data_IF_765315295579
#
_entry.id   IF_765315295579
#
_cell.length_a   1.000
_cell.length_b   1.000
_cell.length_c   1.000
_cell.angle_alpha   90.00
_cell.angle_beta   90.00
_cell.angle_gamma   90.00
#
_symmetry.space_group_name_H-M   'P 1'
#
loop_
_entity.id
_entity.type
_entity.pdbx_description
1 polymer ?
#
# COMPACT_ATOMS: atom_id res chain seq x y z
N UNK A 1 -4.88 13.47 13.84
CA UNK A 1 -3.97 12.47 13.89
C UNK A 1 -2.91 12.56 15.13
N UNK A 2 -2.53 11.20 15.51
CA UNK A 2 -1.49 10.82 16.58
C UNK A 2 -0.18 10.25 16.17
N UNK A 3 0.99 11.11 16.18
CA UNK A 3 2.20 10.70 16.18
C UNK A 3 2.89 9.57 17.27
N UNK A 4 3.30 8.35 16.75
CA UNK A 4 3.46 7.36 18.11
C UNK A 4 5.04 7.36 18.22
N UNK A 5 5.41 7.67 19.10
CA UNK A 5 6.78 7.37 19.28
C UNK A 5 6.65 5.68 18.76
N UNK A 6 8.33 5.21 18.50
CA UNK A 6 8.44 3.47 18.24
C UNK A 6 9.64 3.53 18.81
N UNK A 7 9.88 2.95 20.15
CA UNK A 7 11.57 2.96 20.99
C UNK A 7 11.99 2.23 20.21
N UNK A 8 11.62 1.26 19.36
CA UNK A 8 12.82 -0.05 18.84
C UNK A 8 13.41 0.91 17.77
N UNK A 9 13.48 2.00 17.39
CA UNK A 9 14.02 2.85 16.90
C UNK A 9 14.70 3.82 17.01
N UNK A 10 14.46 4.62 18.60
CA UNK A 10 15.25 5.35 18.90
C UNK A 10 16.88 5.35 18.69
N UNK A 11 17.80 6.29 19.28
CA UNK A 11 19.24 6.53 18.56
C UNK A 11 19.45 6.06 17.20
N UNK A 12 18.77 5.71 16.15
CA UNK A 12 18.64 5.66 15.21
C UNK A 12 18.15 6.21 13.78
N UNK A 13 18.85 6.04 12.79
CA UNK A 13 18.61 7.88 11.75
C UNK A 13 18.78 6.82 10.58
N UNK A 14 18.47 7.02 9.06
CA UNK A 14 19.17 6.87 7.78
C UNK A 14 20.14 7.58 7.26
N UNK A 15 21.24 7.21 6.45
CA UNK A 15 22.24 7.90 5.39
C UNK A 15 21.26 8.70 4.74
N UNK A 16 20.38 8.04 4.00
CA UNK A 16 19.55 8.73 2.78
C UNK A 16 18.14 8.60 2.64
N UNK A 17 17.59 8.77 1.78
CA UNK A 17 16.52 8.65 1.37
C UNK A 17 14.82 9.64 2.01
N UNK A 18 15.47 10.77 2.70
CA UNK A 18 14.62 11.61 3.63
C UNK A 18 13.84 12.22 2.08
N UNK A 19 12.76 12.68 2.33
CA UNK A 19 11.69 13.49 2.26
C UNK A 19 11.91 14.71 2.44
N UNK A 20 12.50 15.27 3.58
CA UNK A 20 13.35 16.53 3.75
C UNK A 20 13.71 16.42 5.40
N UNK A 21 15.10 17.49 5.33
CA UNK A 21 15.54 17.86 6.65
C UNK A 21 15.07 19.05 6.99
N UNK A 22 14.37 19.40 8.53
CA UNK A 22 14.25 20.57 8.81
C UNK A 22 14.66 21.14 10.05
N UNK A 23 15.10 22.03 10.24
CA UNK A 23 15.27 22.61 11.48
C UNK A 23 13.66 22.84 12.38
N UNK A 24 13.66 22.40 13.80
CA UNK A 24 12.71 22.30 14.48
C UNK A 24 12.75 22.01 16.02
N UNK A 25 12.51 23.02 16.78
CA UNK A 25 12.83 23.48 18.13
C UNK A 25 12.17 21.49 19.57
N UNK A 26 10.99 20.79 18.35
CA UNK A 26 10.32 20.31 19.26
C UNK A 26 10.04 19.09 18.26
N UNK A 27 9.52 17.90 19.03
CA UNK A 27 8.81 16.49 18.36
C UNK A 27 7.26 17.42 17.55
N UNK A 28 6.72 18.42 18.02
CA UNK A 28 5.69 19.02 18.13
C UNK A 28 5.37 19.29 16.88
N UNK A 29 6.91 20.11 16.22
CA UNK A 29 6.90 21.14 15.47
C UNK A 29 7.08 20.24 14.22
N UNK A 30 8.09 19.52 14.33
CA UNK A 30 7.94 18.36 13.25
C UNK A 30 6.66 17.67 12.74
N UNK A 31 5.84 17.02 13.96
CA UNK A 31 4.62 15.93 13.54
C UNK A 31 3.64 16.84 12.92
N UNK A 32 3.55 17.97 13.00
CA UNK A 32 2.72 19.36 12.51
C UNK A 32 3.12 20.05 10.99
N UNK A 33 4.54 19.74 10.74
CA UNK A 33 5.39 19.85 9.39
C UNK A 33 5.41 18.49 8.52
N UNK A 34 5.35 17.63 9.18
CA UNK A 34 4.99 16.10 8.15
C UNK A 34 3.48 15.68 8.34
N UNK A 35 2.65 16.46 8.81
CA UNK A 35 1.11 16.37 9.00
C UNK A 35 1.05 17.04 7.63
N UNK A 36 1.58 18.48 7.09
CA UNK A 36 1.21 18.87 6.03
C UNK A 36 1.89 18.72 4.65
N UNK A 37 2.80 17.32 5.25
CA UNK A 37 2.90 16.63 4.00
C UNK A 37 2.82 15.58 3.71
N UNK A 38 2.21 15.07 2.66
CA UNK A 38 1.56 14.16 2.41
C UNK A 38 2.77 12.55 2.44
N UNK A 39 3.87 13.25 1.70
CA UNK A 39 5.04 12.43 1.68
C UNK A 39 5.63 12.18 2.07
N UNK A 40 5.49 12.60 3.97
CA UNK A 40 5.81 12.48 5.14
C UNK A 40 4.94 11.06 5.54
N UNK A 41 5.82 9.98 5.46
CA UNK A 41 5.00 8.75 6.67
C UNK A 41 5.81 8.41 8.00
N UNK A 42 6.95 8.74 8.21
CA UNK A 42 7.72 9.20 9.40
C UNK A 42 8.46 10.21 9.16
N UNK A 43 9.07 10.35 10.83
CA UNK A 43 9.98 11.01 11.10
C UNK A 43 11.09 11.06 12.25
N UNK A 44 12.30 11.14 12.12
CA UNK A 44 13.13 11.15 13.26
C UNK A 44 13.10 12.64 14.07
N UNK A 45 13.37 13.18 14.67
CA UNK A 45 13.84 13.93 15.50
C UNK A 45 14.88 13.87 16.47
N UNK A 46 15.72 14.96 16.42
CA UNK A 46 16.72 14.60 17.80
C UNK A 46 16.56 16.51 18.22
N UNK A 47 16.88 16.23 19.12
CA UNK A 47 16.60 17.60 20.49
C UNK A 47 18.17 18.13 20.59
N UNK A 48 19.11 17.45 20.46
CA UNK A 48 20.11 18.05 20.62
C UNK A 48 20.93 18.98 19.35
N UNK A 49 20.43 18.58 18.39
CA UNK A 49 20.20 19.30 16.21
C UNK A 49 19.29 20.18 16.77
N UNK A 50 18.36 20.00 17.58
CA UNK A 50 16.64 20.58 17.13
C UNK A 50 16.44 20.23 15.44
N UNK A 51 16.43 19.49 14.79
CA UNK A 51 16.44 19.12 13.38
C UNK A 51 15.48 17.62 13.82
N UNK A 52 14.52 17.77 12.69
CA UNK A 52 13.97 16.92 12.12
C UNK A 52 14.07 16.35 10.79
N UNK A 53 14.13 14.90 10.59
CA UNK A 53 14.23 14.30 9.19
C UNK A 53 13.06 13.26 8.73
N UNK A 54 12.43 13.30 8.30
CA UNK A 54 11.20 12.92 7.41
C UNK A 54 11.42 11.83 6.42
N UNK A 55 11.20 10.76 6.85
CA UNK A 55 11.06 9.49 5.49
C UNK A 55 9.58 9.25 5.01
N UNK A 56 9.85 8.44 3.49
CA UNK A 56 8.75 8.58 3.17
C UNK A 56 7.30 6.86 3.34
N UNK A 57 8.82 6.55 4.29
CA UNK A 57 7.73 5.06 4.93
C UNK A 57 8.53 4.63 6.01
N UNK A 58 8.07 3.37 6.61
CA UNK A 58 8.18 3.17 7.81
C UNK A 58 9.23 2.63 7.92
N UNK A 59 10.10 2.51 9.20
CA UNK A 59 11.21 1.54 9.50
C UNK A 59 10.32 0.06 9.70
N UNK A 60 11.06 -0.85 9.14
CA UNK A 60 10.31 -2.04 9.25
C UNK A 60 11.67 -2.73 9.92
N UNK A 61 13.01 -2.42 9.99
CA UNK A 61 13.90 -3.25 11.11
C UNK A 61 15.04 -2.33 11.43
N UNK A 62 15.81 -2.25 12.24
CA UNK A 62 17.08 -1.85 12.58
C UNK A 62 18.01 -2.24 11.53
N UNK A 63 18.32 -2.73 10.73
CA UNK A 63 19.47 -3.21 9.90
C UNK A 63 19.82 -2.44 9.28
N UNK A 64 18.57 -1.14 8.64
CA UNK A 64 18.64 -0.43 7.63
C UNK A 64 19.34 1.06 8.19
N UNK A 65 19.62 1.36 9.47
CA UNK A 65 19.54 2.37 10.30
C UNK A 65 21.36 2.40 10.77
N UNK A 66 21.47 3.73 10.93
CA UNK A 66 23.00 4.11 11.79
C UNK A 66 22.58 4.59 12.68
N UNK A 67 23.35 4.30 13.91
CA UNK A 67 23.03 4.79 14.81
C UNK A 67 23.51 6.22 14.94
N UNK A 68 22.95 7.37 15.87
CA UNK A 68 22.52 8.36 16.16
C UNK A 68 22.11 8.80 17.71
N UNK A 69 22.81 8.58 18.53
CA UNK A 69 22.55 8.86 20.05
C UNK A 69 21.88 10.15 19.96
N UNK A 70 20.30 10.00 20.71
CA UNK A 70 19.47 11.03 21.02
C UNK A 70 18.75 11.39 19.86
N UNK A 71 18.32 10.44 19.07
CA UNK A 71 17.48 10.76 17.76
C UNK A 71 16.16 9.76 18.48
N UNK A 72 14.69 10.64 18.58
CA UNK A 72 13.72 9.89 18.53
C UNK A 72 13.18 9.37 17.14
N UNK A 73 12.18 8.39 16.93
CA UNK A 73 11.59 8.25 15.64
C UNK A 73 10.15 8.37 15.84
N UNK A 74 9.31 8.85 15.16
CA UNK A 74 8.00 9.01 15.36
C UNK A 74 7.31 8.49 13.66
N UNK A 75 5.97 7.84 14.22
CA UNK A 75 5.08 7.56 13.14
C UNK A 75 3.82 7.65 12.99
N UNK A 76 3.07 7.78 12.07
CA UNK A 76 2.16 8.31 11.67
C UNK A 76 0.96 6.62 11.41
N UNK A 77 0.06 6.37 12.13
CA UNK A 77 -0.84 5.17 11.96
C UNK A 77 -2.17 5.28 12.03
N UNK A 78 -3.13 5.66 11.18
CA UNK A 78 -4.61 5.42 11.34
C UNK A 78 -5.61 5.09 12.55
N UNK A 79 -5.90 5.32 13.21
CA UNK A 79 -6.08 4.12 14.18
C UNK A 79 -6.91 2.75 14.16
N UNK A 80 -8.02 3.00 12.55
CA UNK A 80 -8.58 2.04 11.40
C UNK A 80 -7.67 1.08 10.92
N UNK A 81 -5.96 1.49 10.85
CA UNK A 81 -5.06 0.82 9.78
C UNK A 81 -4.61 -0.69 10.96
N UNK A 82 -5.37 -2.18 10.31
CA UNK A 82 -4.54 -2.84 11.16
C UNK A 82 -2.84 -3.08 11.25
N UNK A 83 -2.52 -4.03 12.19
CA UNK A 83 -0.78 -3.50 12.72
C UNK A 83 -0.28 -4.35 11.10
N UNK A 84 -0.18 -4.82 10.40
CA UNK A 84 0.10 -5.84 9.47
C UNK A 84 -0.02 -5.10 8.12
N UNK A 85 -1.18 -3.66 7.99
CA UNK A 85 -1.13 -3.22 6.97
C UNK A 85 -0.61 -2.28 6.71
N UNK A 86 -0.04 -2.11 5.55
CA UNK A 86 1.01 -0.62 5.29
C UNK A 86 -0.10 0.90 4.84
N UNK A 87 0.21 1.52 5.88
CA UNK A 87 -0.84 2.68 5.68
C UNK A 87 0.06 3.89 3.95
N UNK A 88 -0.62 3.85 3.12
CA UNK A 88 -0.45 4.64 2.35
C UNK A 88 -1.27 6.02 2.59
N UNK A 89 -0.47 7.01 3.20
CA UNK A 89 -1.37 8.25 3.66
C UNK A 89 -1.91 9.30 2.31
N UNK A 90 -0.82 9.46 1.08
CA UNK A 90 -1.80 9.51 -0.09
C UNK A 90 -2.76 9.19 -0.54
N UNK A 91 -3.13 8.24 -0.62
CA UNK A 91 -4.63 7.80 -1.10
C UNK A 91 -5.32 6.91 0.54
N UNK A 92 -4.94 7.83 1.61
CA UNK A 92 -5.67 7.28 2.75
C UNK A 92 -6.29 5.66 2.64
N UNK A 93 -5.17 4.73 1.96
CA UNK A 93 -5.87 3.41 1.94
C UNK A 93 -4.48 2.72 3.06
N UNK A 94 -5.30 1.77 3.60
CA UNK A 94 -4.21 0.40 4.15
C UNK A 94 -4.27 -0.48 3.15
N UNK A 95 -2.88 -1.11 3.23
CA UNK A 95 -2.79 -2.38 1.82
C UNK A 95 -1.98 -3.46 2.81
N UNK A 96 -2.67 -4.56 2.57
CA UNK A 96 -1.48 -5.64 3.48
C UNK A 96 -1.95 -6.84 1.70
N UNK A 97 -0.29 -7.08 1.25
CA UNK A 97 -0.04 -8.14 0.61
C UNK A 97 0.13 -9.62 0.74
N UNK A 98 -1.19 -10.41 0.65
CA UNK A 98 -0.90 -11.52 1.14
C UNK A 98 0.06 -12.54 0.69
N UNK A 99 0.88 -13.12 0.24
CA UNK A 99 2.08 -13.59 -0.14
C UNK A 99 2.81 -15.02 0.55
N UNK A 100 2.01 -15.09 1.28
CA UNK A 100 2.13 -16.33 1.95
C UNK A 100 1.47 -17.81 1.32
N UNK A 101 -0.30 -17.39 1.20
CA UNK A 101 -1.02 -18.51 0.71
C UNK A 101 -1.32 -17.82 -1.00
N UNK A 102 -1.92 -18.80 -1.39
CA UNK A 102 -2.72 -18.68 -2.82
C UNK A 102 -4.28 -19.38 -3.09
N UNK A 103 -5.51 -18.25 -3.05
CA UNK A 103 -6.94 -18.55 -2.94
C UNK A 103 -7.44 -18.80 -4.05
N UNK A 104 -8.62 -19.01 -4.44
CA UNK A 104 -9.61 -18.52 -6.10
C UNK A 104 -10.09 -17.19 -5.12
N UNK A 105 -10.31 -16.58 -6.83
CA UNK A 105 -11.23 -15.53 -6.73
C UNK A 105 -12.03 -15.11 -4.87
N UNK A 106 -13.33 -15.69 -5.11
CA UNK A 106 -14.08 -15.71 -3.80
C UNK A 106 -13.65 -16.46 -2.71
N UNK A 107 -12.60 -17.24 -2.27
CA UNK A 107 -11.84 -17.44 -1.12
C UNK A 107 -11.25 -15.97 -0.29
N UNK A 108 -10.16 -15.18 -1.65
CA UNK A 108 -9.35 -14.40 -1.49
C UNK A 108 -10.52 -13.16 -0.85
N UNK A 109 -11.42 -12.88 -1.61
CA UNK A 109 -12.86 -11.83 -1.29
C UNK A 109 -13.18 -11.95 -0.15
N UNK A 110 -13.60 -13.22 0.66
CA UNK A 110 -13.67 -13.22 1.44
C UNK A 110 -13.25 -13.43 2.51
N UNK A 111 -11.81 -13.53 2.74
CA UNK A 111 -10.74 -13.49 3.43
C UNK A 111 -10.44 -11.77 3.96
N UNK A 112 -10.55 -11.00 2.72
CA UNK A 112 -10.28 -9.49 2.58
C UNK A 112 -11.65 -8.73 3.56
N UNK A 113 -12.59 -9.78 2.88
CA UNK A 113 -14.28 -9.13 3.42
C UNK A 113 -14.33 -8.95 5.20
N UNK A 114 -13.53 -10.30 5.48
CA UNK A 114 -13.58 -10.40 6.90
C UNK A 114 -13.25 -9.23 7.85
N UNK A 115 -12.51 -8.47 7.68
CA UNK A 115 -12.00 -7.67 7.95
C UNK A 115 -12.80 -6.38 8.00
N UNK A 116 -13.16 -5.34 8.94
CA UNK A 116 -14.23 -4.54 9.51
C UNK A 116 -14.16 -3.41 8.24
N UNK A 117 -14.79 -3.03 7.00
CA UNK A 117 -14.23 -2.24 5.81
C UNK A 117 -12.57 -2.77 5.18
N UNK A 118 -12.81 -4.38 4.91
CA UNK A 118 -11.96 -4.83 4.23
C UNK A 118 -12.73 -4.98 2.83
N UNK A 119 -11.96 -4.95 2.19
CA UNK A 119 -12.32 -5.73 0.72
C UNK A 119 -10.87 -6.34 -0.22
N UNK A 120 -11.20 -6.87 -1.31
CA UNK A 120 -9.82 -6.74 -2.14
C UNK A 120 -9.43 -5.09 -2.33
N UNK A 121 -8.45 -4.98 -2.78
CA UNK A 121 -8.07 -3.48 -3.18
C UNK A 121 -7.97 -3.05 -4.49
N UNK A 122 -9.06 -2.19 -4.24
CA UNK A 122 -9.84 -1.24 -5.67
C UNK A 122 -8.81 -0.53 -6.10
N UNK A 123 -7.93 -0.33 -7.29
CA UNK A 123 -7.17 0.44 -8.08
C UNK A 123 -8.18 1.42 -8.21
N UNK A 124 -8.55 2.37 -8.51
CA UNK A 124 -8.90 3.66 -9.17
C UNK A 124 -8.04 4.72 -9.61
N UNK A 125 -7.27 4.64 -9.64
CA UNK A 125 -6.09 5.97 -10.40
C UNK A 125 -4.47 5.17 -10.19
N UNK A 126 -3.56 5.97 -10.81
CA UNK A 126 -2.12 5.44 -11.10
C UNK A 126 -1.68 5.85 -10.39
N UNK A 127 -2.05 6.59 -9.19
CA UNK A 127 -1.41 6.76 -7.79
C UNK A 127 -1.58 5.72 -6.43
N UNK A 128 -2.44 5.35 -6.63
CA UNK A 128 -3.05 3.80 -6.11
C UNK A 128 -1.93 3.00 -6.83
N UNK A 129 -2.30 2.29 -7.80
CA UNK A 129 -1.42 1.48 -8.63
C UNK A 129 -0.17 1.88 -8.44
N UNK A 130 0.51 2.76 -9.40
CA UNK A 130 2.23 2.94 -8.46
C UNK A 130 2.62 2.60 -6.88
N UNK A 131 1.88 2.83 -6.50
CA UNK A 131 2.17 2.59 -4.55
C UNK A 131 1.82 0.71 -4.74
N UNK A 132 1.00 0.04 -5.14
CA UNK A 132 1.04 -1.29 -4.92
C UNK A 132 2.14 -1.88 -5.71
N UNK A 133 2.62 -1.41 -7.02
CA UNK A 133 3.62 -2.19 -7.90
C UNK A 133 4.90 -1.68 -6.90
N UNK A 134 5.10 -0.26 -6.24
CA UNK A 134 6.14 -0.38 -5.91
C UNK A 134 6.08 -1.08 -4.52
N UNK A 135 5.26 -1.70 -4.00
CA UNK A 135 5.71 -2.86 -2.92
C UNK A 135 5.46 -3.90 -3.27
N UNK A 136 4.70 -4.79 -4.38
CA UNK A 136 4.94 -5.35 -4.99
C UNK A 136 6.33 -5.85 -5.25
N UNK A 137 6.69 -4.90 -6.01
CA UNK A 137 8.54 -4.91 -6.53
C UNK A 137 9.16 -5.26 -5.59
N UNK A 138 9.12 -5.25 -4.37
CA UNK A 138 10.09 -5.78 -3.17
C UNK A 138 9.66 -6.81 -2.74
N UNK A 139 8.64 -7.94 -3.30
CA UNK A 139 8.60 -9.39 -3.19
C UNK A 139 9.39 -9.97 -4.44
N UNK A 140 9.74 -10.06 -5.15
CA UNK A 140 10.41 -10.52 -6.41
C UNK A 140 9.82 -11.49 -6.71
N UNK A 141 8.18 -11.93 -6.64
CA UNK A 141 7.38 -12.93 -6.92
C UNK A 141 7.13 -12.72 -8.58
N UNK A 142 6.62 -13.44 -8.70
CA UNK A 142 6.56 -14.17 -10.10
C UNK A 142 4.44 -14.33 -10.73
N UNK A 143 4.17 -14.65 -9.51
CA UNK A 143 2.81 -14.83 -9.79
C UNK A 143 2.18 -14.03 -9.26
N UNK A 144 0.73 -14.39 -10.31
CA UNK A 144 -0.40 -13.05 -10.14
C UNK A 144 -1.27 -12.81 -8.15
N UNK A 145 -1.63 -11.37 -8.92
CA UNK A 145 -2.10 -11.11 -7.52
C UNK A 145 -3.33 -10.42 -7.45
N UNK A 146 -4.94 -11.03 -7.25
CA UNK A 146 -6.00 -10.59 -7.20
C UNK A 146 -6.19 -9.63 -6.75
N UNK A 147 -6.64 -8.42 -7.40
CA UNK A 147 -7.31 -7.40 -6.84
C UNK A 147 -9.24 -7.24 -7.01
N UNK A 148 -9.70 -6.41 -6.63
CA UNK A 148 -11.15 -6.14 -6.62
C UNK A 148 -11.16 -5.03 -8.06
N UNK A 149 -12.56 -5.98 -8.37
CA UNK A 149 -13.15 -5.54 -9.47
C UNK A 149 -13.57 -6.76 -10.61
N UNK A 150 -15.25 -7.17 -11.09
CA UNK A 150 -16.04 -7.81 -12.12
C UNK A 150 -16.48 -7.35 -12.89
N UNK A 151 -16.26 -7.77 -14.01
CA UNK A 151 -17.20 -7.05 -15.12
C UNK A 151 -18.47 -8.59 -15.47
N UNK A 152 -18.84 -9.44 -14.54
CA UNK A 152 -19.65 -10.34 -14.42
C UNK A 152 -21.04 -9.96 -15.12
N UNK A 153 -21.77 -8.79 -14.13
CA UNK A 153 -22.51 -8.04 -15.07
C UNK A 153 -22.91 -7.51 -16.50
N UNK A 154 -21.76 -7.45 -17.15
CA UNK A 154 -21.48 -6.35 -18.39
C UNK A 154 -20.39 -6.68 -18.77
N UNK A 155 -19.69 -7.31 -19.64
CA UNK A 155 -18.20 -7.73 -20.17
C UNK A 155 -17.67 -6.26 -20.30
N UNK A 156 -16.24 -6.30 -20.16
CA UNK A 156 -15.64 -5.45 -20.43
C UNK A 156 -15.79 -4.15 -19.30
N UNK A 157 -16.77 -4.18 -18.73
CA UNK A 157 -17.18 -3.32 -17.55
C UNK A 157 -17.31 -4.00 -15.96
N UNK A 158 -15.88 -3.27 -15.23
CA UNK A 158 -15.62 -3.93 -13.91
C UNK A 158 -16.16 -2.84 -13.49
N UNK A 159 -16.64 -3.70 -12.13
CA UNK A 159 -17.04 -2.77 -11.25
C UNK A 159 -16.43 -3.31 -9.58
N UNK A 160 -16.06 -2.52 -8.81
CA UNK A 160 -15.60 -2.28 -7.89
C UNK A 160 -16.61 -2.95 -6.39
N UNK A 161 -15.95 -3.66 -5.58
CA UNK A 161 -17.14 -3.82 -4.07
C UNK A 161 -17.71 -2.54 -3.48
N UNK A 162 -17.34 -1.69 -3.94
CA UNK A 162 -18.15 0.08 -3.68
C UNK A 162 -19.69 0.56 -4.79
N UNK A 163 -19.57 -0.96 -5.74
CA UNK A 163 -20.65 -0.73 -6.45
C UNK A 163 -20.10 0.35 -7.99
N UNK A 164 -19.32 0.98 -7.90
CA UNK A 164 -18.59 2.01 -8.64
C UNK A 164 -17.90 1.62 -9.84
N UNK A 165 -18.32 1.77 -11.56
CA UNK A 165 -16.93 1.32 -12.38
C UNK A 165 -15.52 1.46 -11.86
N UNK A 166 -14.87 1.03 -12.52
CA UNK A 166 -13.62 0.95 -12.46
C UNK A 166 -12.68 1.74 -13.77
N UNK A 167 -12.85 2.97 -13.73
CA UNK A 167 -12.73 3.54 -14.99
C UNK A 167 -10.78 3.69 -15.20
N UNK A 168 -10.19 3.14 -14.30
CA UNK A 168 -8.88 2.92 -14.71
C UNK A 168 -8.36 1.57 -14.64
N UNK A 169 -7.90 1.16 -15.82
CA UNK A 169 -7.91 -0.04 -16.07
C UNK A 169 -5.92 -0.02 -16.84
N UNK A 170 -5.07 -0.41 -16.23
CA UNK A 170 -3.79 -0.36 -16.63
C UNK A 170 -3.44 -1.98 -17.28
N UNK A 171 -4.00 -2.09 -18.69
CA UNK A 171 -3.94 -3.48 -19.28
C UNK A 171 -2.71 -3.59 -19.59
N UNK A 172 -2.30 -5.23 -19.44
CA UNK A 172 -1.56 -6.06 -19.69
C UNK A 172 -1.41 -6.32 -21.21
N UNK A 173 -0.33 -6.71 -21.69
CA UNK A 173 -0.54 -6.77 -23.64
C UNK A 173 -1.13 -7.60 -24.29
N UNK A 174 -1.29 -8.79 -23.48
CA UNK A 174 -2.14 -9.74 -23.77
C UNK A 174 -4.38 -8.97 -23.68
N UNK A 175 -4.32 -8.72 -22.42
CA UNK A 175 -6.12 -8.68 -22.37
C UNK A 175 -6.05 -7.53 -22.95
N UNK A 176 -5.05 -6.43 -23.69
CA UNK A 176 -5.53 -5.36 -24.43
C UNK A 176 -5.87 -6.11 -26.04
N UNK A 177 -5.72 -7.24 -26.39
CA UNK A 177 -5.60 -7.57 -27.70
C UNK A 177 -6.91 -8.70 -27.62
N UNK A 178 -7.02 -9.11 -26.68
CA UNK A 178 -8.25 -10.57 -25.84
C UNK A 178 -9.32 -9.64 -25.06
N UNK A 179 -10.12 -8.52 -25.58
CA UNK A 179 -11.42 -8.35 -24.66
C UNK A 179 -12.58 -9.04 -25.52
N UNK A 180 -12.91 -10.37 -25.54
CA UNK A 180 -13.50 -11.24 -25.58
C UNK A 180 -13.49 -12.62 -24.87
N UNK A 181 -13.24 -12.52 -23.97
CA UNK A 181 -12.77 -14.03 -23.06
C UNK A 181 -14.47 -13.68 -22.14
N UNK A 182 -15.52 -13.90 -22.45
CA UNK A 182 -16.98 -14.23 -21.78
C UNK A 182 -17.07 -14.81 -20.65
N UNK A 183 -15.99 -15.39 -20.04
CA UNK A 183 -15.42 -16.16 -18.96
C UNK A 183 -14.51 -16.02 -18.41
N UNK A 184 -14.06 -14.82 -18.45
CA UNK A 184 -12.80 -14.39 -17.32
C UNK A 184 -13.29 -12.93 -16.83
N UNK A 185 -14.23 -13.27 -15.62
CA UNK A 185 -14.77 -11.99 -15.00
C UNK A 185 -14.15 -11.05 -13.99
N UNK A 186 -12.53 -11.96 -13.48
CA UNK A 186 -12.16 -10.85 -12.40
C UNK A 186 -11.01 -10.71 -12.38
N UNK A 187 -10.71 -9.56 -11.69
CA UNK A 187 -8.91 -8.64 -12.04
C UNK A 187 -7.87 -9.24 -11.30
N UNK A 188 -6.60 -9.16 -11.67
CA UNK A 188 -5.54 -9.80 -11.34
C UNK A 188 -4.63 -8.56 -11.74
N UNK A 189 -3.09 -8.73 -11.11
CA UNK A 189 -2.06 -8.06 -11.39
C UNK A 189 -0.77 -9.18 -11.98
N UNK A 190 -0.20 -8.49 -13.14
CA UNK A 190 0.50 -9.87 -13.48
C UNK A 190 1.87 -9.26 -13.66
N UNK A 191 2.68 -10.45 -12.46
CA UNK A 191 4.72 -9.47 -12.55
C UNK A 191 4.81 -9.42 -13.45
N UNK A 192 4.78 -10.54 -14.71
CA UNK A 192 6.09 -10.70 -15.83
C UNK A 192 5.78 -9.56 -16.85
N UNK A 193 4.35 -8.88 -16.83
CA UNK A 193 3.71 -7.32 -17.66
C UNK A 193 3.72 -5.93 -16.58
N UNK A 194 5.13 -5.80 -15.46
CA UNK A 194 4.86 -4.77 -15.08
C UNK A 194 3.83 -4.64 -14.10
N UNK A 195 3.29 -5.19 -13.24
CA UNK A 195 1.91 -5.49 -12.77
C UNK A 195 0.73 -4.60 -13.45
N UNK A 196 0.56 -5.02 -14.41
CA UNK A 196 -0.56 -4.37 -15.22
C UNK A 196 -1.53 -5.55 -15.29
N UNK A 197 -2.65 -5.12 -15.17
CA UNK A 197 -4.00 -5.82 -15.28
C UNK A 197 -4.75 -6.65 -16.42
N UNK A 198 -4.61 -8.41 -15.72
CA UNK A 198 -5.17 -9.55 -16.51
C UNK A 198 -6.44 -9.68 -15.83
N UNK A 199 -7.59 -9.62 -17.21
CA UNK A 199 -8.94 -10.68 -16.55
C UNK A 199 -9.00 -12.31 -16.59
N UNK A 200 -9.35 -12.68 -15.38
CA UNK A 200 -8.73 -14.07 -15.53
C UNK A 200 -10.41 -14.86 -14.72
N UNK A 201 -10.42 -16.33 -14.67
CA UNK A 201 -11.60 -17.08 -14.72
C UNK A 201 -11.94 -16.69 -13.11
N UNK A 202 -10.91 -16.48 -12.40
CA UNK A 202 -11.04 -16.81 -10.79
C UNK A 202 -11.32 -17.84 -10.48
N UNK A 203 -11.10 -19.24 -10.76
CA UNK A 203 -11.54 -20.36 -10.13
C UNK A 203 -9.55 -20.50 -9.94
N UNK A 204 -8.24 -19.94 -10.31
CA UNK A 204 -6.76 -20.25 -10.54
C UNK A 204 -7.07 -19.71 -9.33
N UNK A 205 -6.02 -20.27 -8.21
CA UNK A 205 -5.33 -19.92 -6.86
C UNK A 205 -4.33 -18.90 -7.37
N UNK A 206 -4.88 -17.61 -6.72
CA UNK A 206 -3.61 -16.47 -6.88
C UNK A 206 -3.01 -15.84 -5.48
N UNK A 207 -2.21 -15.32 -4.83
CA UNK A 207 -1.85 -14.43 -3.65
C UNK A 207 -3.16 -13.14 -3.99
N UNK A 208 -2.91 -12.34 -3.15
CA UNK A 208 -4.36 -11.52 -3.36
C UNK A 208 -3.85 -10.49 -2.47
N UNK A 209 -4.60 -8.73 -2.65
CA UNK A 209 -4.52 -7.76 -1.80
C UNK A 209 -5.26 -7.17 -1.08
N UNK A 210 -5.20 -7.50 0.22
CA UNK A 210 -6.35 -6.63 0.57
C UNK A 210 -6.56 -5.31 0.94
N UNK A 211 -7.06 -4.37 1.22
CA UNK A 211 -7.41 -2.94 1.55
C UNK A 211 -8.14 -2.95 2.38
N UNK A 212 -8.10 -1.84 3.48
CA UNK A 212 -9.04 -1.05 4.55
C UNK A 212 -9.40 0.19 4.37
N UNK A 213 -10.30 0.51 4.44
CA UNK A 213 -10.45 1.90 3.65
C UNK A 213 -10.28 2.89 5.18
N UNK A 214 -9.76 3.93 5.37
CA UNK A 214 -9.59 4.38 6.66
C UNK A 214 -10.86 5.89 6.10
N UNK A 215 -11.95 5.58 7.21
CA UNK A 215 -12.76 6.41 7.37
C UNK A 215 -12.26 7.59 8.03
#
# INVERSE_FOLDING_TARGET
MIWTQDETYNNLTLSAGFVWQKTARSRLKCSVTCTNDERCGAFFFSDADKSCLATPFLLKSTGEGITVIGTEYYFFRPANCPVDYTYNRKNNLCVKINNAETLNFNDAKTECESIANGGLVTIRNQNQHAFIVKELKKLLLEEPFYIDGTDEAEEGKFIGKDGKEITYLDWDSISQIDMSHEAQDVLCLNPTEDFKYEDVDGTTTFRYICEVVSK
#
